data_IF_542352718117
#
_entry.id   IF_542352718117
#
_cell.length_a   1.000
_cell.length_b   1.000
_cell.length_c   1.000
_cell.angle_alpha   90.00
_cell.angle_beta   90.00
_cell.angle_gamma   90.00
#
_symmetry.space_group_name_H-M   'P 1'
#
loop_
_entity.id
_entity.type
_entity.pdbx_description
1 polymer ?
#
# COMPACT_ATOMS: atom_id res chain seq x y z
N UNK A 1 12.29 16.35 -3.27
CA UNK A 1 11.32 15.67 -3.76
C UNK A 1 11.87 14.28 -3.35
N UNK A 2 11.41 13.62 -2.48
CA UNK A 2 11.39 12.00 -2.66
C UNK A 2 11.55 11.26 -3.97
N UNK A 3 12.24 10.44 -4.08
CA UNK A 3 12.39 9.40 -5.43
C UNK A 3 11.47 8.83 -5.20
N UNK A 4 11.45 8.03 -3.79
CA UNK A 4 10.88 6.84 -3.37
C UNK A 4 9.48 7.10 -3.31
N UNK A 5 9.02 8.22 -2.57
CA UNK A 5 7.45 8.34 -2.79
C UNK A 5 7.02 8.89 -4.26
N UNK A 6 7.53 9.46 -5.23
CA UNK A 6 7.70 9.39 -6.55
C UNK A 6 7.16 7.79 -7.39
N UNK A 7 8.27 6.70 -6.60
CA UNK A 7 7.84 5.33 -7.22
C UNK A 7 6.28 4.78 -6.31
N UNK A 8 6.28 5.27 -5.31
CA UNK A 8 5.03 4.77 -4.58
C UNK A 8 3.74 5.36 -5.59
N UNK A 9 3.74 6.63 -6.02
CA UNK A 9 2.53 7.26 -6.56
C UNK A 9 2.48 6.85 -7.98
N UNK A 10 4.02 6.44 -8.47
CA UNK A 10 3.96 5.53 -9.76
C UNK A 10 3.20 4.10 -9.98
N UNK A 11 3.82 3.47 -8.62
CA UNK A 11 2.95 2.39 -8.53
C UNK A 11 1.37 2.35 -8.21
N UNK A 12 1.00 2.89 -7.79
CA UNK A 12 -0.61 3.42 -7.19
C UNK A 12 -1.34 3.50 -8.12
N UNK A 13 -0.75 4.62 -9.11
CA UNK A 13 -1.47 5.22 -10.29
C UNK A 13 -1.36 3.94 -11.86
N UNK A 14 -0.40 2.84 -11.39
CA UNK A 14 -0.58 1.73 -12.22
C UNK A 14 -1.81 0.80 -12.10
N UNK A 15 -2.13 0.79 -10.66
CA UNK A 15 -2.83 -0.52 -10.06
C UNK A 15 -4.48 -0.53 -11.37
N UNK A 16 -4.75 -1.34 -11.42
CA UNK A 16 -5.95 -1.55 -12.44
C UNK A 16 -7.40 -0.73 -11.58
N UNK A 17 -8.18 -0.25 -13.04
CA UNK A 17 -8.89 0.62 -12.67
C UNK A 17 -9.98 0.09 -11.46
N UNK A 18 -10.35 -1.38 -11.92
CA UNK A 18 -11.61 -1.39 -10.73
C UNK A 18 -10.73 -1.56 -8.91
N UNK A 19 -9.28 -1.58 -8.86
CA UNK A 19 -9.05 -1.65 -7.75
C UNK A 19 -8.66 -0.24 -7.31
N UNK A 20 -8.43 0.51 -8.23
CA UNK A 20 -8.07 2.00 -8.14
C UNK A 20 -9.00 2.71 -7.23
N UNK A 21 -10.27 2.18 -7.61
CA UNK A 21 -11.63 2.13 -6.54
C UNK A 21 -12.02 2.11 -5.14
N UNK A 22 -11.05 1.10 -4.42
CA UNK A 22 -10.78 1.07 -3.33
C UNK A 22 -9.61 1.76 -2.79
N UNK A 23 -8.83 2.35 -3.50
CA UNK A 23 -8.27 3.62 -2.69
C UNK A 23 -8.88 4.38 -2.68
N UNK A 24 -9.89 5.25 -2.69
CA UNK A 24 -10.74 6.13 -2.53
C UNK A 24 -11.07 6.89 -1.59
N UNK A 25 -10.45 6.21 -0.57
CA UNK A 25 -10.59 6.70 1.23
C UNK A 25 -9.30 5.73 1.77
N UNK A 26 -8.25 5.68 0.76
CA UNK A 26 -7.04 5.21 1.62
C UNK A 26 -5.84 6.02 1.65
N UNK A 27 -5.15 6.90 2.63
CA UNK A 27 -3.76 7.50 2.49
C UNK A 27 -2.58 6.16 2.19
N UNK A 28 -2.17 6.71 1.24
CA UNK A 28 -0.53 5.71 0.88
C UNK A 28 0.36 6.61 2.02
N UNK A 29 0.99 5.87 2.55
CA UNK A 29 2.47 7.06 3.55
C UNK A 29 3.35 6.21 3.54
N UNK A 30 4.97 6.73 3.26
CA UNK A 30 5.97 6.20 2.97
C UNK A 30 7.04 6.39 5.02
N UNK A 31 7.25 5.45 5.36
CA UNK A 31 8.33 5.26 6.49
C UNK A 31 9.42 4.86 6.91
N UNK A 32 10.59 5.08 6.96
CA UNK A 32 11.85 4.61 7.41
C UNK A 32 11.64 2.91 7.31
N UNK A 33 11.38 2.60 8.39
CA UNK A 33 11.17 1.38 8.90
C UNK A 33 10.20 0.82 9.73
N UNK A 34 9.74 -0.42 9.40
CA UNK A 34 8.65 -0.95 10.63
C UNK A 34 8.67 -0.61 11.92
N UNK A 35 7.76 -0.61 12.84
CA UNK A 35 8.39 -0.95 14.14
C UNK A 35 8.68 -2.10 15.07
N UNK A 36 9.54 -1.68 15.87
CA UNK A 36 10.23 -3.22 16.75
C UNK A 36 10.76 -4.13 15.97
N UNK A 37 11.33 -3.92 14.93
CA UNK A 37 11.93 -5.25 14.17
C UNK A 37 11.19 -5.89 13.44
N UNK A 38 9.98 -6.05 13.44
CA UNK A 38 8.97 -6.37 12.37
C UNK A 38 9.23 -6.61 10.69
N UNK A 39 9.11 -8.06 10.79
CA UNK A 39 9.57 -8.15 9.38
C UNK A 39 8.42 -7.60 8.20
N UNK A 40 7.95 -6.51 8.23
CA UNK A 40 6.95 -6.05 7.51
C UNK A 40 7.52 -5.28 6.20
N UNK A 41 7.19 -5.30 4.72
CA UNK A 41 7.31 -4.17 3.98
C UNK A 41 6.31 -3.19 3.67
N UNK A 42 5.19 -4.00 4.23
CA UNK A 42 3.82 -2.56 4.19
C UNK A 42 2.93 -3.02 5.28
N UNK A 43 1.75 -2.56 5.77
CA UNK A 43 0.86 -2.66 6.55
C UNK A 43 -0.54 -1.62 6.25
N UNK A 44 -1.47 -2.51 6.39
CA UNK A 44 -3.07 -1.63 5.64
C UNK A 44 -3.38 -1.03 7.31
N UNK A 45 -3.65 0.09 7.91
CA UNK A 45 -4.22 0.15 8.88
C UNK A 45 -6.15 0.29 8.55
N UNK A 46 -6.86 0.12 8.72
CA UNK A 46 -8.30 0.47 8.63
C UNK A 46 -8.95 1.09 9.83
N UNK A 47 -9.43 2.36 9.75
CA UNK A 47 -9.88 3.21 11.20
C UNK A 47 -11.38 2.23 11.17
N UNK A 48 -11.29 1.96 12.83
CA UNK A 48 -12.56 1.55 13.42
C UNK A 48 -14.25 1.98 12.48
N UNK A 49 -14.82 1.20 12.47
CA UNK A 49 -16.33 1.83 12.05
C UNK A 49 -16.67 2.93 13.45
N UNK A 50 -16.58 2.12 14.92
CA UNK A 50 -17.12 2.97 16.08
C UNK A 50 -16.75 4.65 15.67
N UNK A 51 -15.59 4.48 15.23
CA UNK A 51 -14.67 6.17 15.13
C UNK A 51 -15.42 6.59 13.90
N UNK A 52 -15.87 6.30 13.21
CA UNK A 52 -16.27 6.53 11.99
C UNK A 52 -17.58 7.02 11.95
N UNK A 53 -18.79 7.17 12.86
CA UNK A 53 -19.45 7.30 13.22
C UNK A 53 -20.05 8.70 13.88
N UNK A 54 -18.76 9.32 14.21
CA UNK A 54 -18.82 10.65 14.69
C UNK A 54 -19.38 11.15 13.46
N UNK A 55 -21.04 11.55 13.56
CA UNK A 55 -21.63 12.11 12.56
C UNK A 55 -20.84 13.08 11.96
N UNK A 56 -20.63 13.91 11.22
CA UNK A 56 -20.37 15.12 10.75
C UNK A 56 -18.95 15.38 10.22
N UNK A 57 -17.99 14.54 10.80
CA UNK A 57 -16.96 14.77 10.58
C UNK A 57 -16.71 14.26 9.72
N UNK A 58 -15.21 14.71 9.08
CA UNK A 58 -14.72 13.80 7.56
C UNK A 58 -14.63 12.50 8.43
N UNK A 59 -14.69 11.48 7.79
CA UNK A 59 -14.07 10.22 8.03
C UNK A 59 -12.70 10.60 7.83
N UNK A 60 -11.76 9.92 8.69
CA UNK A 60 -10.26 9.46 8.40
C UNK A 60 -10.05 8.25 7.12
N UNK A 61 -9.34 8.50 6.18
CA UNK A 61 -8.65 7.25 5.48
C UNK A 61 -8.41 6.51 6.06
N UNK A 62 -8.09 5.17 5.71
CA UNK A 62 -7.32 4.41 5.51
C UNK A 62 -6.00 4.66 5.82
N UNK A 63 -5.29 3.94 5.70
CA UNK A 63 -3.81 3.81 5.26
C UNK A 63 -2.99 2.72 5.46
N UNK A 64 -2.34 2.59 3.83
CA UNK A 64 -1.41 1.58 3.85
C UNK A 64 -0.26 2.32 3.80
N UNK A 65 1.05 1.92 5.12
CA UNK A 65 2.08 2.67 4.92
C UNK A 65 3.42 1.78 4.49
N UNK A 66 4.18 2.58 3.74
CA UNK A 66 5.29 1.62 2.45
C UNK A 66 6.49 1.66 3.29
N UNK A 67 7.32 0.49 4.12
CA UNK A 67 8.76 0.60 4.72
C UNK A 67 9.69 0.74 3.72
N UNK A 68 10.10 1.67 3.47
CA UNK A 68 11.59 2.15 2.92
C UNK A 68 12.69 1.16 3.04
N UNK A 69 12.96 1.17 3.67
CA UNK A 69 14.26 0.32 4.46
C UNK A 69 14.18 -1.22 4.21
N UNK A 70 13.16 -1.50 4.11
CA UNK A 70 12.73 -3.43 3.89
C UNK A 70 13.09 -3.38 2.48
N UNK A 71 12.34 -2.21 1.82
CA UNK A 71 12.13 -2.73 0.15
C UNK A 71 13.58 -2.26 -0.48
N UNK A 72 14.40 -1.11 0.39
CA UNK A 72 15.43 -1.15 -0.46
C UNK A 72 16.70 -1.90 -0.20
N UNK A 73 16.52 -2.87 1.21
CA UNK A 73 17.27 -4.10 1.07
C UNK A 73 17.14 -5.03 0.42
N UNK A 74 15.87 -5.29 -0.10
CA UNK A 74 15.74 -6.42 -0.68
C UNK A 74 15.66 -6.36 -2.02
N UNK A 75 15.84 -4.70 -2.60
CA UNK A 75 16.07 -4.90 -4.05
C UNK A 75 17.10 -4.16 -4.60
N UNK A 76 17.97 -4.27 -3.42
CA UNK A 76 19.53 -3.46 -4.03
C UNK A 76 19.53 -1.76 -4.17
N UNK A 77 17.97 -1.39 -4.16
CA UNK A 77 17.71 0.37 -4.31
C UNK A 77 17.28 0.25 -5.67
N UNK A 78 17.23 -0.73 -6.85
CA UNK A 78 17.03 -0.74 -8.49
C UNK A 78 15.54 0.18 -8.23
N UNK A 79 15.89 0.79 -9.35
CA UNK A 79 14.57 1.81 -9.28
C UNK A 79 13.36 0.82 -9.38
N UNK A 80 13.41 -0.20 -11.01
CA UNK A 80 12.62 -1.15 -11.54
C UNK A 80 12.28 -2.17 -10.72
N UNK A 81 13.65 -2.55 -9.52
CA UNK A 81 12.93 -3.57 -8.78
C UNK A 81 12.02 -3.07 -7.42
N UNK A 82 12.17 -1.72 -7.20
CA UNK A 82 11.38 -0.66 -6.21
C UNK A 82 10.37 -0.73 -6.64
N UNK A 83 10.28 -0.28 -7.98
CA UNK A 83 8.72 0.00 -8.06
C UNK A 83 7.59 -1.25 -8.38
N UNK A 84 8.19 -2.67 -8.51
CA UNK A 84 7.78 -3.36 -8.70
C UNK A 84 7.17 -3.70 -7.57
N UNK A 85 8.00 -3.96 -6.58
CA UNK A 85 7.78 -4.47 -5.36
C UNK A 85 6.85 -3.71 -4.58
N UNK A 86 6.71 -1.82 -4.83
CA UNK A 86 6.10 -1.22 -4.28
C UNK A 86 4.33 -2.09 -4.40
N UNK A 87 4.48 -1.94 -5.71
CA UNK A 87 2.94 -2.26 -6.03
C UNK A 87 2.58 -3.70 -6.09
N UNK A 88 3.44 -4.31 -5.81
CA UNK A 88 3.00 -5.91 -5.07
C UNK A 88 2.82 -5.65 -3.55
N UNK A 89 3.62 -4.85 -2.85
CA UNK A 89 3.29 -4.79 -1.79
C UNK A 89 1.72 -4.12 -1.47
N UNK A 90 1.31 -3.21 -2.36
CA UNK A 90 0.19 -2.24 -2.21
C UNK A 90 -1.31 -3.53 -2.71
N UNK A 91 -0.62 -4.10 -4.04
CA UNK A 91 -1.64 -5.19 -3.94
C UNK A 91 -1.86 -5.91 -3.11
N UNK A 92 -0.85 -6.56 -2.39
CA UNK A 92 -1.35 -7.66 -1.22
C UNK A 92 -2.33 -7.06 -0.20
N UNK A 93 -1.57 -5.83 0.59
CA UNK A 93 -2.56 -5.05 1.39
C UNK A 93 -3.82 -5.22 1.14
N UNK A 94 -4.35 -4.45 -0.02
CA UNK A 94 -5.56 -4.38 -0.56
C UNK A 94 -6.21 -5.57 -0.72
N UNK A 95 -5.71 -6.13 -1.22
CA UNK A 95 -6.42 -8.23 -1.09
C UNK A 95 -6.56 -8.22 0.03
N UNK A 96 -5.55 -8.21 1.02
CA UNK A 96 -5.99 -9.20 2.40
C UNK A 96 -7.30 -7.88 2.96
N UNK A 97 -7.27 -6.85 3.00
CA UNK A 97 -7.83 -6.14 3.53
C UNK A 97 -9.79 -5.91 2.83
N UNK A 98 -10.00 -6.27 1.30
CA UNK A 98 -11.38 -5.98 0.64
C UNK A 98 -11.32 -7.25 0.39
N UNK A 99 -10.54 -8.74 0.82
CA UNK A 99 -11.05 -9.74 0.60
C UNK A 99 -10.71 -10.55 -0.72
N UNK A 100 -9.88 -9.70 -1.74
CA UNK A 100 -9.73 -10.24 -3.27
C UNK A 100 -9.16 -11.59 -3.06
N UNK A 101 -10.08 -12.54 -3.96
CA UNK A 101 -9.22 -13.89 -4.36
C UNK A 101 -7.94 -14.06 -4.54
N UNK A 102 -7.05 -15.14 -3.79
CA UNK A 102 -5.95 -15.72 -4.13
C UNK A 102 -5.32 -15.39 -5.80
N UNK A 103 -6.61 -16.32 -6.50
CA UNK A 103 -7.29 -16.35 -8.19
C UNK A 103 -6.48 -15.27 -8.59
N UNK A 104 -7.33 -14.61 -8.74
CA UNK A 104 -7.46 -12.74 -8.81
C UNK A 104 -5.85 -11.77 -8.57
N UNK A 105 -5.58 -11.99 -7.38
CA UNK A 105 -3.92 -11.31 -6.73
C UNK A 105 -2.99 -11.79 -7.97
N UNK A 106 -3.26 -13.70 -8.18
CA UNK A 106 -2.07 -13.47 -8.67
C UNK A 106 -2.35 -13.57 -10.52
N UNK A 107 -3.13 -12.94 -11.01
CA UNK A 107 -3.75 -12.23 -12.43
C UNK A 107 -3.15 -10.74 -12.27
N UNK A 108 -3.24 -10.39 -10.80
CA UNK A 108 -2.62 -8.93 -11.22
C UNK A 108 -1.19 -9.05 -10.50
N UNK A 109 -0.53 -10.00 -9.92
CA UNK A 109 1.16 -9.59 -10.02
C UNK A 109 1.69 -10.04 -10.97
N UNK A 110 1.01 -10.24 -12.09
CA UNK A 110 1.55 -10.43 -13.73
C UNK A 110 2.12 -9.08 -14.37
N UNK A 111 1.08 -8.19 -13.84
CA UNK A 111 1.45 -6.87 -14.44
C UNK A 111 2.43 -6.14 -14.55
#
# INVERSE_FOLDING_TARGET
MDDFEDLVDDAVASLPEDLRGFMSNVAVVVEDEPPAGLPLLGLYQGVPLTRRTTAYAAVPPDKITIYRGPLERLTGGDPDGLRAQVRRVVLHEIAHHFGISDERLRELDRY
#
